data_IF_453981810479
#
_entry.id   IF_453981810479
#
_cell.length_a   1.000
_cell.length_b   1.000
_cell.length_c   1.000
_cell.angle_alpha   90.00
_cell.angle_beta   90.00
_cell.angle_gamma   90.00
#
_symmetry.space_group_name_H-M   'P 1'
#
loop_
_entity.id
_entity.type
_entity.pdbx_description
1 polymer ?
#
# COMPACT_ATOMS: atom_id res chain seq x y z
N UNK A 1 -4.36 25.03 10.75
CA UNK A 1 -5.30 24.13 11.92
C UNK A 1 -4.51 25.06 12.96
N UNK A 2 -4.75 25.81 13.94
CA UNK A 2 -4.63 26.59 15.14
C UNK A 2 -3.79 25.74 15.99
N UNK A 3 -2.63 26.50 16.60
CA UNK A 3 -1.77 25.77 17.57
C UNK A 3 -2.56 25.76 19.01
N UNK A 4 -2.98 24.66 19.91
CA UNK A 4 -3.77 25.01 21.22
C UNK A 4 -1.95 25.01 21.96
N UNK A 5 -2.41 26.04 22.63
CA UNK A 5 -0.93 26.41 23.59
C UNK A 5 -1.02 25.43 24.65
N UNK A 6 -0.02 24.57 25.23
CA UNK A 6 0.45 23.87 26.65
C UNK A 6 -0.49 24.50 27.75
N UNK A 7 -0.12 25.99 27.55
CA UNK A 7 -0.60 26.41 29.14
C UNK A 7 -2.52 26.17 29.24
N UNK A 8 -2.97 26.58 28.19
CA UNK A 8 -4.04 26.66 27.60
C UNK A 8 -4.79 25.09 28.31
N UNK A 9 -4.14 24.37 28.05
CA UNK A 9 -4.76 22.99 27.96
C UNK A 9 -4.36 22.24 29.62
N UNK A 10 -3.57 23.11 30.27
CA UNK A 10 -2.83 22.99 31.59
C UNK A 10 -4.56 23.73 32.67
N UNK A 11 -4.60 25.02 32.09
CA UNK A 11 -5.18 25.65 32.76
C UNK A 11 -7.14 25.35 32.43
N UNK A 12 -7.03 24.81 31.19
CA UNK A 12 -8.68 24.17 31.09
C UNK A 12 -8.69 22.59 32.34
N UNK A 13 -7.84 22.02 32.58
CA UNK A 13 -7.43 20.39 32.96
C UNK A 13 -7.78 20.77 34.89
N UNK A 14 -7.12 22.15 34.92
CA UNK A 14 -7.27 22.52 37.00
C UNK A 14 -8.40 22.93 36.96
N UNK A 15 -9.41 23.71 35.91
CA UNK A 15 -10.34 24.20 36.09
C UNK A 15 -11.78 23.18 36.19
N UNK A 16 -11.67 21.96 34.98
CA UNK A 16 -12.32 20.75 35.24
C UNK A 16 -12.33 19.73 36.66
N UNK A 17 -10.81 20.27 37.59
CA UNK A 17 -10.51 19.28 38.48
C UNK A 17 -11.87 18.91 39.26
N UNK A 18 -12.79 19.62 39.38
CA UNK A 18 -13.78 19.65 40.56
C UNK A 18 -15.41 19.12 39.86
N UNK A 19 -15.24 18.82 38.38
CA UNK A 19 -16.68 18.18 38.22
C UNK A 19 -15.95 16.80 37.40
N UNK A 20 -15.60 15.51 38.39
CA UNK A 20 -15.41 14.83 37.84
C UNK A 20 -16.43 13.72 36.36
N UNK A 21 -17.66 13.87 36.60
CA UNK A 21 -18.68 13.24 36.13
C UNK A 21 -18.61 14.06 34.23
N UNK A 22 -18.43 15.66 34.65
CA UNK A 22 -18.08 16.21 33.32
C UNK A 22 -16.68 15.62 32.23
N UNK A 23 -15.33 15.82 33.25
CA UNK A 23 -14.37 14.78 32.88
C UNK A 23 -14.65 13.39 32.08
N UNK A 24 -15.52 12.72 32.72
CA UNK A 24 -15.56 11.13 32.21
C UNK A 24 -16.69 11.20 30.96
N UNK A 25 -17.55 12.10 31.38
CA UNK A 25 -18.02 12.21 29.65
C UNK A 25 -17.45 12.90 28.91
N UNK A 26 -16.57 14.02 28.89
CA UNK A 26 -15.41 13.98 27.70
C UNK A 26 -14.81 13.20 27.19
N UNK A 27 -14.49 11.92 28.18
CA UNK A 27 -13.49 10.93 27.88
C UNK A 27 -14.28 10.18 27.13
N UNK A 28 -15.16 9.65 27.05
CA UNK A 28 -16.38 8.91 26.92
C UNK A 28 -16.57 9.13 24.99
N UNK A 29 -16.62 10.31 25.13
CA UNK A 29 -17.44 10.94 23.30
C UNK A 29 -16.10 11.46 22.61
N UNK A 30 -14.84 11.52 22.75
CA UNK A 30 -13.62 11.20 21.81
C UNK A 30 -12.32 10.62 22.54
N UNK A 31 -12.52 9.66 21.07
CA UNK A 31 -11.41 8.55 21.61
C UNK A 31 -9.77 8.99 21.75
N UNK A 32 -9.78 10.37 20.78
CA UNK A 32 -8.49 11.42 21.13
C UNK A 32 -7.80 11.88 22.22
N UNK A 33 -8.72 12.13 23.15
CA UNK A 33 -8.76 13.14 24.70
C UNK A 33 -7.96 12.18 25.44
N UNK A 34 -8.66 11.07 25.42
CA UNK A 34 -7.76 9.76 26.45
C UNK A 34 -6.26 9.87 25.93
N UNK A 35 -6.16 9.33 24.46
CA UNK A 35 -4.69 8.96 23.65
C UNK A 35 -3.65 10.42 24.24
N UNK A 36 -4.80 11.61 24.76
CA UNK A 36 -3.30 12.57 24.65
C UNK A 36 -3.57 12.66 25.74
N UNK A 37 -4.28 12.43 26.93
CA UNK A 37 -3.75 12.21 28.56
C UNK A 37 -3.20 10.95 28.39
N UNK A 38 -3.21 10.24 28.17
CA UNK A 38 -2.57 9.16 28.16
C UNK A 38 -0.87 9.41 28.03
N UNK A 39 -0.70 9.98 26.69
CA UNK A 39 0.39 10.39 25.82
C UNK A 39 1.24 11.73 27.02
N UNK A 40 0.31 12.46 27.95
CA UNK A 40 0.89 13.29 28.83
C UNK A 40 1.03 13.11 30.04
N UNK A 41 0.91 11.98 30.42
CA UNK A 41 0.65 12.12 32.06
C UNK A 41 1.11 10.56 32.72
N UNK A 42 1.03 9.79 31.86
CA UNK A 42 1.77 8.37 32.38
C UNK A 42 3.42 8.47 33.36
N UNK A 43 3.80 9.68 32.98
CA UNK A 43 5.20 9.76 33.91
C UNK A 43 5.04 10.44 34.87
N UNK A 44 4.29 11.60 34.32
CA UNK A 44 4.28 12.48 35.80
C UNK A 44 3.36 12.02 36.78
N UNK A 45 2.26 11.37 36.21
CA UNK A 45 0.84 11.23 37.28
C UNK A 45 1.55 9.91 38.17
N UNK A 46 2.55 9.13 38.28
CA UNK A 46 3.13 7.98 38.57
C UNK A 46 3.77 9.06 39.90
N UNK A 47 5.02 9.74 39.86
CA UNK A 47 5.42 10.52 40.86
C UNK A 47 4.72 11.64 41.63
N UNK A 48 3.57 12.59 40.96
CA UNK A 48 2.53 13.46 41.56
C UNK A 48 1.87 12.12 42.35
N UNK A 49 1.22 11.19 41.96
CA UNK A 49 0.30 10.54 42.82
C UNK A 49 0.98 9.95 44.11
N UNK A 50 2.51 9.48 43.78
CA UNK A 50 3.77 9.18 45.24
C UNK A 50 3.72 9.89 45.88
N UNK A 51 3.62 11.24 45.49
CA UNK A 51 4.12 12.47 45.91
C UNK A 51 2.95 12.95 46.87
N UNK A 52 1.85 12.68 46.36
CA UNK A 52 0.50 12.89 47.49
C UNK A 52 -0.49 12.75 48.41
N UNK A 53 0.47 10.94 48.49
CA UNK A 53 -0.04 10.09 49.46
C UNK A 53 -1.01 9.21 49.14
N UNK A 54 -1.59 9.24 47.74
CA UNK A 54 -2.59 8.51 47.58
C UNK A 54 -2.56 7.02 47.10
N UNK A 55 -3.00 6.47 47.84
CA UNK A 55 -2.84 4.78 47.71
C UNK A 55 -3.95 4.51 46.25
N UNK A 56 -2.78 4.08 45.33
CA UNK A 56 -3.81 3.72 43.97
C UNK A 56 -4.72 1.78 44.58
N UNK A 57 -5.54 1.69 44.44
CA UNK A 57 -6.24 0.38 44.80
C UNK A 57 -5.64 -0.55 44.15
N UNK A 58 -4.75 -1.27 44.81
CA UNK A 58 -4.16 -2.78 45.12
C UNK A 58 -5.45 -3.41 44.12
N UNK A 59 -4.39 -3.85 42.60
CA UNK A 59 -5.13 -4.97 41.87
C UNK A 59 -6.64 -5.25 41.96
N UNK A 60 -7.71 -4.16 41.36
CA UNK A 60 -9.21 -4.98 41.04
C UNK A 60 -9.63 -3.12 40.25
N UNK A 61 -9.27 -3.02 39.34
CA UNK A 61 -10.54 -2.04 37.88
C UNK A 61 -9.84 -2.81 36.46
N UNK A 62 -10.57 -4.15 36.52
CA UNK A 62 -10.06 -4.54 34.98
C UNK A 62 -11.51 -4.81 34.18
N UNK A 63 -12.46 -4.08 34.78
CA UNK A 63 -13.53 -3.90 33.99
C UNK A 63 -14.40 -2.46 33.88
N UNK A 64 -13.71 -1.23 32.82
CA UNK A 64 -14.37 -0.31 32.64
C UNK A 64 -13.78 0.72 30.87
N UNK A 65 -12.50 -0.28 30.50
CA UNK A 65 -12.10 0.05 29.08
C UNK A 65 -12.36 -1.35 28.43
N UNK A 66 -13.45 -1.58 28.04
CA UNK A 66 -13.52 -2.83 27.02
C UNK A 66 -12.63 -2.28 26.02
N UNK A 67 -10.97 -2.81 25.91
CA UNK A 67 -10.34 -2.72 25.17
C UNK A 67 -10.27 -3.69 24.01
N UNK A 68 -11.14 -4.62 24.26
CA UNK A 68 -11.91 -5.79 23.63
C UNK A 68 -12.12 -5.01 21.95
N UNK A 69 -12.91 -3.56 22.27
CA UNK A 69 -13.24 -3.22 20.58
C UNK A 69 -12.13 -2.71 19.78
N UNK A 70 -10.57 -2.31 20.05
CA UNK A 70 -9.84 -2.13 19.44
C UNK A 70 -9.31 -3.41 18.24
N UNK A 71 -9.71 -2.84 16.99
CA UNK A 71 -9.52 -4.11 16.12
C UNK A 71 -8.10 -3.55 15.11
N UNK A 72 -7.83 -1.80 15.36
CA UNK A 72 -7.13 -0.96 14.62
C UNK A 72 -6.29 -0.09 15.30
N UNK A 73 -4.65 -0.99 15.40
CA UNK A 73 -3.77 0.33 16.37
C UNK A 73 -2.74 1.25 15.04
N UNK A 74 -2.81 2.76 15.20
CA UNK A 74 -1.54 3.22 14.50
C UNK A 74 0.01 3.31 15.59
N UNK A 75 0.48 3.04 15.18
CA UNK A 75 1.79 2.81 16.01
C UNK A 75 2.95 4.10 15.48
N UNK A 76 3.82 4.90 16.07
CA UNK A 76 4.61 5.62 15.80
C UNK A 76 5.79 5.61 16.82
N UNK A 77 7.26 5.18 16.37
CA UNK A 77 8.17 4.57 16.82
C UNK A 77 8.55 5.36 17.53
N UNK A 78 8.98 7.07 17.33
CA UNK A 78 8.94 7.75 18.02
C UNK A 78 8.22 7.95 19.84
N UNK A 79 7.24 6.85 20.03
CA UNK A 79 6.68 6.93 20.86
C UNK A 79 7.38 5.85 22.06
N UNK A 80 7.52 6.61 22.88
CA UNK A 80 8.02 5.50 23.99
C UNK A 80 7.53 3.88 24.29
N UNK A 81 9.07 3.00 24.51
CA UNK A 81 8.25 1.70 24.01
C UNK A 81 7.86 0.95 25.50
N UNK A 82 7.54 1.73 26.72
CA UNK A 82 7.14 1.27 27.51
C UNK A 82 5.74 1.52 27.29
N UNK A 83 4.55 2.86 26.63
CA UNK A 83 3.50 2.51 25.98
C UNK A 83 2.93 1.17 25.55
N UNK A 84 3.73 1.05 23.97
CA UNK A 84 3.53 -0.62 23.54
C UNK A 84 3.78 -1.57 24.35
N UNK A 85 4.39 -1.89 25.25
CA UNK A 85 4.15 -2.63 26.71
C UNK A 85 3.13 -2.27 27.11
N UNK A 86 2.26 -1.37 27.66
CA UNK A 86 1.18 -1.58 28.02
C UNK A 86 0.12 -1.82 26.94
N UNK A 87 0.24 -1.21 25.74
CA UNK A 87 -1.22 -1.99 25.14
C UNK A 87 -0.62 -3.31 24.92
N UNK A 88 0.52 -3.65 24.88
CA UNK A 88 0.72 -5.61 24.26
C UNK A 88 -0.43 -6.27 25.52
N UNK A 89 -0.43 -5.78 27.00
CA UNK A 89 -1.33 -6.98 27.70
C UNK A 89 -2.48 -6.19 28.00
N UNK A 90 -3.33 -5.03 27.11
CA UNK A 90 -4.62 -4.86 27.09
C UNK A 90 -5.16 -5.16 25.79
N UNK A 91 -4.84 -4.87 24.88
CA UNK A 91 -5.56 -4.51 23.77
C UNK A 91 -5.31 -5.67 22.85
N UNK A 92 -6.50 -7.30 22.93
CA UNK A 92 -6.52 -8.32 22.73
C UNK A 92 -6.69 -8.74 21.34
N UNK A 93 -7.56 -7.68 20.55
CA UNK A 93 -8.36 -7.60 19.48
C UNK A 93 -7.62 -7.12 18.30
N UNK A 94 -6.62 -6.39 18.76
CA UNK A 94 -6.25 -6.17 17.28
C UNK A 94 -5.54 -6.83 15.91
N UNK A 95 -6.48 -6.78 14.78
CA UNK A 95 -6.42 -7.28 13.57
C UNK A 95 -5.37 -6.18 12.21
N UNK A 96 -5.45 -5.11 12.68
CA UNK A 96 -5.03 -4.19 11.76
C UNK A 96 -3.77 -3.41 12.42
N UNK A 97 -3.11 -3.16 12.03
CA UNK A 97 -1.26 -2.75 12.60
C UNK A 97 -1.26 -1.81 11.41
N UNK A 98 -1.27 -0.35 11.77
CA UNK A 98 -0.41 0.87 10.76
C UNK A 98 0.98 1.47 11.80
N UNK A 99 2.02 0.95 11.16
CA UNK A 99 3.22 1.93 11.59
C UNK A 99 4.22 2.58 10.64
N UNK A 100 4.14 4.07 11.28
CA UNK A 100 4.71 5.35 10.69
C UNK A 100 6.41 5.09 11.65
N UNK A 101 7.15 4.63 10.85
CA UNK A 101 8.49 4.24 10.98
C UNK A 101 9.70 5.93 11.33
N UNK A 102 9.87 6.46 12.74
CA UNK A 102 10.34 7.98 12.49
C UNK A 102 11.59 7.74 13.16
N UNK A 103 11.83 6.97 14.12
CA UNK A 103 13.20 6.51 14.91
C UNK A 103 14.07 5.57 13.95
N UNK A 104 15.27 5.82 14.21
CA UNK A 104 15.80 4.55 13.62
C UNK A 104 15.63 3.44 14.80
N UNK A 105 16.33 3.30 15.80
CA UNK A 105 16.37 2.23 16.75
C UNK A 105 14.73 1.56 16.49
N UNK A 106 14.83 0.21 16.94
CA UNK A 106 13.76 -0.99 17.01
C UNK A 106 12.96 -0.39 18.13
N UNK A 107 11.35 -0.49 18.30
CA UNK A 107 10.85 0.25 19.19
C UNK A 107 10.08 -1.70 20.03
N UNK A 108 11.08 -1.75 21.06
CA UNK A 108 11.05 -3.36 21.46
C UNK A 108 9.78 -3.29 22.03
N UNK A 109 8.88 -2.36 22.34
CA UNK A 109 7.17 -2.04 22.74
C UNK A 109 6.63 -2.78 21.61
N UNK A 110 6.75 -1.80 20.01
CA UNK A 110 6.26 -2.36 19.91
C UNK A 110 6.71 -4.06 18.78
N UNK A 111 7.91 -4.57 18.99
CA UNK A 111 7.86 -5.57 18.71
C UNK A 111 7.14 -6.65 19.43
N UNK A 112 6.88 -6.12 21.09
CA UNK A 112 6.20 -7.07 21.48
C UNK A 112 5.23 -6.96 21.70
N UNK A 113 4.27 -6.27 21.29
CA UNK A 113 3.21 -5.77 21.30
C UNK A 113 2.73 -7.09 19.98
N UNK A 114 3.55 -6.75 18.71
CA UNK A 114 3.22 -7.63 17.20
C UNK A 114 3.65 -9.66 17.69
N UNK A 115 4.58 -9.61 18.63
CA UNK A 115 4.56 -10.76 19.29
C UNK A 115 3.91 -11.39 20.18
N UNK A 116 2.70 -10.81 20.89
CA UNK A 116 2.14 -11.66 21.87
C UNK A 116 0.60 -11.48 20.79
N UNK A 117 0.75 -10.91 19.66
CA UNK A 117 -0.77 -10.90 18.43
C UNK A 117 -0.65 -11.52 17.83
N UNK A 118 -0.85 -13.01 17.77
CA UNK A 118 -1.13 -14.47 16.82
C UNK A 118 -2.38 -13.83 16.22
N UNK A 119 -3.39 -13.10 15.70
CA UNK A 119 -4.04 -12.48 14.62
C UNK A 119 -4.51 -11.35 13.89
N UNK A 120 -3.27 -10.76 14.13
CA UNK A 120 -2.77 -9.44 12.65
C UNK A 120 -3.17 -10.28 11.34
N UNK A 121 -3.82 -9.28 10.53
CA UNK A 121 -4.08 -9.84 9.58
C UNK A 121 -4.49 -8.62 8.56
N UNK A 122 -3.59 -7.42 8.79
CA UNK A 122 -3.26 -6.14 7.91
C UNK A 122 -2.30 -5.60 8.52
N UNK A 123 -0.95 -5.31 8.07
CA UNK A 123 -0.03 -4.94 8.24
C UNK A 123 0.29 -3.43 7.47
N UNK A 124 0.16 -2.76 7.65
CA UNK A 124 0.87 -1.04 6.80
C UNK A 124 2.05 -0.52 7.51
N UNK A 125 2.95 -0.52 6.76
CA UNK A 125 4.05 0.42 7.20
C UNK A 125 5.14 1.28 6.44
N UNK A 126 4.58 2.74 7.04
CA UNK A 126 5.15 4.00 6.49
C UNK A 126 6.86 4.27 6.64
N UNK A 127 7.22 4.32 6.14
CA UNK A 127 8.82 4.81 6.37
C UNK A 127 9.44 6.77 6.02
N UNK A 128 10.20 7.29 6.79
CA UNK A 128 11.08 8.19 6.33
C UNK A 128 12.58 8.13 6.43
N UNK A 129 12.82 7.26 7.38
CA UNK A 129 14.32 6.89 7.25
C UNK A 129 14.56 5.31 7.30
N UNK A 130 15.91 5.22 7.06
CA UNK A 130 16.57 3.62 6.91
C UNK A 130 16.11 2.40 8.16
N UNK A 131 15.82 1.92 7.92
CA UNK A 131 16.13 0.68 9.58
C UNK A 131 15.43 -0.89 9.60
N UNK A 132 16.29 -1.43 10.75
CA UNK A 132 16.33 -2.66 11.25
C UNK A 132 14.77 -3.33 11.93
N UNK A 133 13.87 -2.66 11.74
CA UNK A 133 12.76 -3.18 12.36
C UNK A 133 11.62 -4.22 12.27
N UNK A 134 11.71 -3.71 10.60
CA UNK A 134 11.00 -4.66 9.67
C UNK A 134 11.47 -6.40 10.09
N UNK A 135 12.75 -6.75 9.89
CA UNK A 135 13.52 -7.81 9.95
C UNK A 135 12.74 -8.29 11.81
N UNK A 136 12.67 -7.57 12.32
CA UNK A 136 12.20 -8.05 13.62
C UNK A 136 10.85 -8.52 14.03
N UNK A 137 9.90 -8.29 12.83
CA UNK A 137 8.57 -7.99 13.40
C UNK A 137 8.26 -8.96 11.69
N UNK A 138 8.57 -8.98 10.58
CA UNK A 138 8.13 -9.69 9.50
C UNK A 138 7.98 -11.09 10.05
N UNK A 139 8.95 -11.96 10.56
CA UNK A 139 8.44 -12.91 10.31
C UNK A 139 7.37 -13.44 11.67
N UNK A 140 7.17 -12.53 12.65
CA UNK A 140 6.12 -13.02 13.70
C UNK A 140 4.39 -13.01 13.33
N UNK A 141 4.35 -12.42 11.96
CA UNK A 141 2.98 -12.87 11.24
C UNK A 141 2.67 -13.88 10.37
N UNK A 142 1.36 -14.59 10.75
CA UNK A 142 0.92 -15.90 10.24
C UNK A 142 -0.02 -16.53 9.88
N UNK A 143 -0.99 -14.94 10.32
CA UNK A 143 -2.57 -14.87 9.44
C UNK A 143 -2.80 -13.49 8.86
N UNK A 144 -1.27 -13.56 7.92
CA UNK A 144 -1.34 -12.21 7.28
C UNK A 144 -1.92 -11.96 5.50
N UNK A 145 -3.26 -10.93 5.69
CA UNK A 145 -3.92 -11.60 4.60
C UNK A 145 -3.38 -10.24 3.57
N UNK A 146 -3.47 -8.35 4.27
CA UNK A 146 -2.99 -7.40 3.68
C UNK A 146 -0.81 -7.20 4.55
N UNK A 147 0.04 -7.13 3.38
CA UNK A 147 1.00 -6.52 3.53
C UNK A 147 1.08 -5.67 2.86
N UNK A 148 1.39 -4.28 3.64
CA UNK A 148 1.29 -2.57 2.78
C UNK A 148 2.75 -2.13 3.10
N UNK A 149 3.76 -1.79 2.52
CA UNK A 149 5.43 -1.48 3.02
C UNK A 149 5.71 -0.36 2.00
N UNK A 150 5.06 0.71 2.48
CA UNK A 150 5.98 2.23 1.60
C UNK A 150 7.22 2.76 1.87
N UNK A 151 8.00 2.21 1.32
CA UNK A 151 9.58 2.30 2.30
C UNK A 151 10.05 2.16 0.87
N UNK A 152 11.42 3.59 0.57
CA UNK A 152 12.47 3.49 0.14
C UNK A 152 13.58 3.02 0.82
N UNK A 153 13.00 0.90 0.21
CA UNK A 153 14.14 -0.15 0.69
C UNK A 153 15.03 -0.24 0.06
N UNK A 154 16.21 1.19 -0.52
CA UNK A 154 17.15 1.96 -1.79
C UNK A 154 18.32 1.18 -1.03
N UNK A 155 18.53 0.75 0.49
CA UNK A 155 19.73 0.51 1.63
C UNK A 155 19.47 -0.80 2.47
N UNK A 156 18.76 -1.47 2.11
CA UNK A 156 18.44 -2.85 3.31
C UNK A 156 18.74 -3.95 2.86
N UNK A 157 19.65 -4.56 3.32
CA UNK A 157 19.91 -5.86 3.22
C UNK A 157 19.06 -7.38 3.40
N UNK A 158 17.84 -7.00 3.55
CA UNK A 158 16.47 -7.05 4.12
C UNK A 158 15.68 -8.13 2.93
N UNK A 159 16.43 -8.06 1.57
CA UNK A 159 16.13 -9.03 0.88
C UNK A 159 15.34 -10.15 0.96
N UNK A 160 16.95 -10.73 1.03
CA UNK A 160 17.09 -12.57 1.76
C UNK A 160 15.98 -12.95 2.73
N UNK A 161 15.83 -11.96 3.71
CA UNK A 161 14.64 -12.03 4.99
C UNK A 161 13.61 -12.33 3.78
N UNK A 162 12.79 -10.78 3.46
CA UNK A 162 11.52 -10.84 2.62
C UNK A 162 11.50 -11.98 1.70
N UNK A 163 12.24 -12.80 1.01
CA UNK A 163 12.66 -13.61 0.16
C UNK A 163 12.28 -14.90 0.74
N UNK A 164 12.50 -14.79 2.15
CA UNK A 164 12.48 -16.46 3.00
C UNK A 164 10.65 -16.17 3.49
N UNK A 165 9.89 -14.93 3.22
CA UNK A 165 8.79 -14.80 4.68
C UNK A 165 8.04 -16.01 3.71
N UNK A 166 7.18 -16.13 4.72
CA UNK A 166 5.69 -17.52 4.12
C UNK A 166 4.24 -16.78 4.85
N UNK A 167 3.33 -16.32 3.83
CA UNK A 167 2.30 -15.88 4.18
C UNK A 167 1.16 -16.59 3.16
N UNK A 168 0.36 -17.78 3.91
CA UNK A 168 -0.35 -18.55 3.10
C UNK A 168 -2.09 -17.91 2.80
N UNK A 169 -1.92 -17.41 3.60
CA UNK A 169 -3.67 -16.71 3.55
C UNK A 169 -3.39 -15.10 2.89
N UNK A 170 -2.32 -14.31 2.45
CA UNK A 170 -1.86 -13.01 1.76
C UNK A 170 -2.98 -12.78 0.35
N UNK A 171 -3.79 -12.17 0.42
CA UNK A 171 -4.73 -11.32 -0.25
C UNK A 171 -4.00 -10.67 -1.03
N UNK A 172 -3.45 -9.31 -0.05
CA UNK A 172 -2.87 -8.29 -0.98
C UNK A 172 -1.76 -7.73 -0.55
N UNK A 173 -0.90 -7.75 -1.51
CA UNK A 173 0.64 -7.48 -1.39
C UNK A 173 0.62 -5.90 -1.90
N UNK A 174 1.08 -5.18 -1.17
CA UNK A 174 1.87 -3.45 -1.91
C UNK A 174 2.96 -3.44 -0.93
N UNK A 175 3.84 -3.11 -1.93
CA UNK A 175 5.23 -3.16 -1.49
C UNK A 175 5.99 -1.80 -2.65
N UNK A 176 5.93 -0.98 -2.20
CA UNK A 176 6.81 0.20 -3.02
C UNK A 176 8.07 0.38 -2.96
N UNK A 177 8.91 0.72 -3.60
CA UNK A 177 10.34 0.83 -3.75
C UNK A 177 11.04 -0.49 -3.50
N UNK A 178 10.82 -1.76 -4.09
CA UNK A 178 11.18 -2.97 -3.70
C UNK A 178 11.82 -3.36 -5.07
N UNK A 179 13.09 -4.32 -5.09
CA UNK A 179 12.86 -5.35 -6.20
C UNK A 179 11.92 -6.31 -6.74
N UNK A 180 11.67 -6.75 -7.83
CA UNK A 180 10.58 -7.38 -8.40
C UNK A 180 11.42 -8.83 -7.80
N UNK A 181 12.20 -9.14 -8.01
CA UNK A 181 12.55 -10.35 -7.34
C UNK A 181 11.97 -10.80 -5.63
N UNK A 182 12.15 -9.73 -5.33
CA UNK A 182 11.53 -9.80 -3.76
C UNK A 182 10.08 -10.10 -3.78
N UNK A 183 9.32 -9.38 -4.68
CA UNK A 183 8.14 -9.60 -5.20
C UNK A 183 7.53 -11.44 -5.32
N UNK A 184 8.31 -11.46 -6.30
CA UNK A 184 8.01 -12.88 -6.80
C UNK A 184 8.58 -13.87 -6.07
N UNK A 185 9.44 -13.70 -5.31
CA UNK A 185 9.70 -14.67 -4.32
C UNK A 185 8.61 -14.96 -3.03
N UNK A 186 7.71 -13.76 -2.90
CA UNK A 186 6.72 -13.55 -2.23
C UNK A 186 5.73 -14.43 -2.43
N UNK A 187 4.88 -13.98 -3.69
CA UNK A 187 4.18 -14.32 -4.52
C UNK A 187 3.96 -15.80 -4.73
N UNK A 188 5.54 -16.76 -5.34
CA UNK A 188 5.74 -18.03 -4.86
C UNK A 188 5.71 -18.36 -3.22
N UNK A 189 5.66 -17.51 -2.83
CA UNK A 189 5.43 -18.59 -1.30
C UNK A 189 4.14 -18.28 -0.53
N UNK A 190 3.51 -17.81 -1.58
CA UNK A 190 1.75 -17.17 -0.99
C UNK A 190 1.43 -18.49 -1.35
N UNK A 191 0.13 -18.72 -0.55
CA UNK A 191 -1.02 -20.19 -0.34
C UNK A 191 -1.72 -19.79 -1.57
N UNK A 192 -1.32 -19.04 -3.07
CA UNK A 192 -2.07 -18.63 -4.34
C UNK A 192 -3.56 -17.90 -3.87
N UNK A 193 -3.82 -17.37 -2.89
CA UNK A 193 -5.20 -16.46 -2.39
C UNK A 193 -4.70 -15.18 -2.62
N UNK A 194 -3.78 -14.56 -3.53
CA UNK A 194 -3.45 -13.20 -3.89
C UNK A 194 -4.26 -12.70 -5.03
N UNK A 195 -5.31 -11.41 -4.22
CA UNK A 195 -6.33 -10.85 -5.25
C UNK A 195 -5.46 -9.46 -5.85
N UNK A 196 -4.64 -8.68 -5.19
CA UNK A 196 -4.03 -7.56 -5.38
C UNK A 196 -2.38 -7.82 -5.17
N UNK A 197 -1.43 -7.16 -6.33
CA UNK A 197 -0.32 -6.91 -6.26
C UNK A 197 0.21 -5.33 -6.85
N UNK A 198 0.53 -4.54 -5.80
CA UNK A 198 0.52 -3.34 -6.31
C UNK A 198 1.61 -2.77 -5.82
N UNK A 199 2.71 -2.05 -6.60
CA UNK A 199 3.29 -1.16 -6.33
C UNK A 199 3.49 0.04 -7.68
N UNK A 200 4.12 0.47 -7.22
CA UNK A 200 4.23 2.34 -8.45
C UNK A 200 5.58 1.42 -9.02
N UNK A 201 5.33 1.72 -10.11
CA UNK A 201 6.43 1.14 -11.01
C UNK A 201 7.56 1.46 -11.61
N UNK A 202 7.19 3.08 -10.98
CA UNK A 202 8.44 4.16 -11.41
C UNK A 202 9.14 4.03 -10.02
N UNK A 203 8.88 3.52 -9.59
CA UNK A 203 9.91 3.51 -8.06
C UNK A 203 10.76 2.66 -7.33
N UNK A 204 10.59 1.42 -8.89
CA UNK A 204 11.74 0.03 -8.72
C UNK A 204 13.03 0.23 -8.71
N UNK A 205 13.56 0.04 -7.67
CA UNK A 205 14.95 -0.30 -7.73
C UNK A 205 16.10 -0.05 -8.85
N UNK A 206 14.83 -1.29 -9.84
CA UNK A 206 15.58 -1.81 -11.48
C UNK A 206 15.73 -0.48 -12.11
N UNK A 207 14.91 0.76 -11.90
CA UNK A 207 15.57 1.84 -12.53
C UNK A 207 16.72 2.95 -12.52
N UNK A 208 17.67 2.01 -11.37
CA UNK A 208 18.91 2.93 -10.97
C UNK A 208 20.01 2.06 -10.78
N UNK A 209 20.29 0.77 -10.99
CA UNK A 209 21.47 -0.27 -11.03
C UNK A 209 20.95 -2.08 -11.94
N UNK A 210 22.03 -1.98 -12.82
CA UNK A 210 22.04 -3.31 -12.83
C UNK A 210 21.04 -3.72 -13.08
N UNK A 211 20.04 -3.77 -14.31
CA UNK A 211 18.33 -3.95 -14.09
C UNK A 211 18.91 -5.38 -15.40
N UNK A 212 18.47 -6.68 -14.63
CA UNK A 212 18.72 -7.82 -15.29
C UNK A 212 16.92 -7.65 -16.25
N UNK A 213 17.05 -7.70 -17.34
CA UNK A 213 15.38 -8.64 -18.09
C UNK A 213 14.78 -9.51 -17.40
N UNK A 214 15.75 -10.57 -16.69
CA UNK A 214 15.38 -11.61 -16.22
C UNK A 214 14.35 -11.91 -15.20
N UNK A 215 15.08 -10.37 -14.41
CA UNK A 215 13.42 -10.29 -13.23
C UNK A 215 12.39 -9.82 -12.98
N UNK A 216 12.40 -9.19 -14.45
CA UNK A 216 10.33 -8.43 -15.12
C UNK A 216 9.74 -9.91 -15.33
N UNK A 217 10.80 -10.46 -16.43
CA UNK A 217 9.91 -11.69 -17.05
C UNK A 217 9.94 -12.68 -15.77
N UNK A 218 10.25 -12.97 -15.21
CA UNK A 218 10.25 -13.69 -13.89
C UNK A 218 9.36 -13.36 -13.14
N UNK A 219 8.64 -12.29 -12.85
CA UNK A 219 7.69 -11.25 -12.41
C UNK A 219 6.50 -12.04 -12.79
N UNK A 220 6.76 -11.49 -13.75
CA UNK A 220 5.03 -11.93 -14.75
C UNK A 220 5.26 -13.55 -14.85
N UNK A 221 6.28 -14.18 -14.85
CA UNK A 221 5.70 -15.71 -14.98
C UNK A 221 5.07 -16.08 -13.87
N UNK A 222 5.96 -15.38 -12.44
CA UNK A 222 5.59 -16.27 -10.92
C UNK A 222 3.90 -15.61 -10.81
N UNK A 223 3.42 -14.41 -11.35
CA UNK A 223 1.94 -13.72 -11.24
C UNK A 223 1.03 -15.14 -11.86
N UNK A 224 1.27 -15.33 -13.27
CA UNK A 224 0.57 -15.90 -13.42
C UNK A 224 0.29 -17.54 -13.25
N UNK A 225 1.47 -18.25 -13.20
CA UNK A 225 1.96 -19.42 -12.07
C UNK A 225 1.19 -19.82 -10.64
N UNK A 226 1.16 -18.71 -10.02
CA UNK A 226 0.64 -18.42 -8.53
C UNK A 226 -0.54 -17.80 -8.56
N UNK A 227 -0.93 -17.02 -8.96
CA UNK A 227 -1.56 -15.82 -8.45
C UNK A 227 -3.24 -15.92 -9.72
N UNK A 228 -3.84 -16.98 -9.89
CA UNK A 228 -4.59 -17.28 -10.99
C UNK A 228 -5.99 -16.40 -10.81
N UNK A 229 -6.16 -15.71 -8.90
CA UNK A 229 -7.26 -14.83 -8.85
C UNK A 229 -7.03 -13.56 -8.64
N UNK A 230 -5.76 -13.17 -9.12
CA UNK A 230 -5.51 -11.42 -9.35
C UNK A 230 -6.45 -10.97 -10.05
N UNK A 231 -7.09 -10.10 -9.14
CA UNK A 231 -8.07 -8.40 -9.90
C UNK A 231 -7.60 -7.42 -10.07
N UNK A 232 -6.22 -7.16 -8.80
CA UNK A 232 -5.60 -5.79 -9.31
C UNK A 232 -3.73 -6.47 -9.78
N UNK A 233 -3.48 -5.51 -10.69
CA UNK A 233 -1.81 -5.80 -10.58
C UNK A 233 -1.00 -4.94 -11.46
N UNK A 234 -0.25 -4.07 -10.27
CA UNK A 234 0.88 -3.36 -11.03
C UNK A 234 1.92 -4.32 -11.67
N UNK A 235 2.47 -3.89 -12.96
CA UNK A 235 3.46 -5.11 -13.97
C UNK A 235 4.31 -3.73 -14.52
N UNK A 236 5.79 -4.14 -14.67
CA UNK A 236 6.47 -3.46 -15.43
C UNK A 236 6.61 -4.05 -16.95
N UNK A 237 6.62 -3.79 -17.95
CA UNK A 237 7.05 -3.99 -19.11
C UNK A 237 8.75 -3.12 -19.79
N UNK A 238 8.93 -4.58 -20.64
CA UNK A 238 10.20 -3.79 -21.45
C UNK A 238 9.77 -3.79 -22.90
N UNK A 239 9.70 -2.88 -23.81
CA UNK A 239 9.86 -3.07 -25.06
C UNK A 239 10.74 -4.76 -25.47
N UNK A 240 10.27 -5.22 -25.57
CA UNK A 240 10.47 -6.78 -26.15
C UNK A 240 9.67 -7.93 -26.18
N UNK A 241 9.58 -8.46 -27.30
CA UNK A 241 8.89 -9.85 -28.17
C UNK A 241 8.92 -10.73 -26.80
N UNK A 242 10.27 -10.90 -26.07
CA UNK A 242 9.95 -11.57 -24.88
C UNK A 242 8.35 -11.53 -23.79
N UNK A 243 8.76 -9.84 -23.62
CA UNK A 243 8.01 -9.48 -22.25
C UNK A 243 6.58 -9.84 -22.87
N UNK A 244 6.35 -9.15 -24.32
CA UNK A 244 4.71 -9.15 -24.83
C UNK A 244 4.42 -10.57 -24.71
N UNK A 245 4.99 -11.47 -25.02
CA UNK A 245 4.72 -12.75 -25.08
C UNK A 245 4.16 -13.45 -23.89
N UNK A 246 5.18 -13.55 -22.64
CA UNK A 246 4.97 -13.39 -21.15
C UNK A 246 3.29 -12.66 -21.15
N UNK A 247 3.59 -11.57 -21.28
CA UNK A 247 2.49 -10.59 -20.89
C UNK A 247 1.30 -10.75 -21.40
N UNK A 248 1.05 -11.52 -22.90
CA UNK A 248 -0.13 -12.37 -23.57
C UNK A 248 -0.56 -13.29 -22.49
N UNK A 249 0.63 -14.33 -22.13
CA UNK A 249 0.25 -15.12 -21.43
C UNK A 249 -0.33 -15.43 -20.10
N UNK A 250 -0.47 -14.11 -19.34
CA UNK A 250 -0.62 -13.56 -18.05
C UNK A 250 -2.16 -13.22 -18.50
N UNK A 251 -2.38 -12.46 -18.97
CA UNK A 251 -3.72 -11.89 -19.71
C UNK A 251 -4.71 -13.43 -20.22
N UNK A 252 -4.37 -14.19 -20.39
CA UNK A 252 -4.96 -15.83 -20.81
C UNK A 252 -5.44 -16.47 -19.72
N UNK A 253 -4.05 -16.04 -18.67
CA UNK A 253 -4.14 -17.51 -17.05
C UNK A 253 -5.49 -16.50 -16.32
N UNK A 254 -4.67 -14.77 -16.52
CA UNK A 254 -5.09 -14.61 -15.49
C UNK A 254 -6.94 -13.65 -15.45
N UNK A 255 -8.00 -14.64 -15.65
CA UNK A 255 -8.98 -14.06 -16.22
C UNK A 255 -10.33 -13.22 -14.79
N UNK A 256 -9.59 -12.92 -13.82
CA UNK A 256 -9.89 -12.38 -12.93
C UNK A 256 -9.74 -11.09 -12.94
N UNK A 257 -8.46 -10.65 -13.53
CA UNK A 257 -7.90 -9.37 -13.70
C UNK A 257 -9.27 -8.05 -13.49
N UNK A 258 -8.97 -6.60 -13.08
CA UNK A 258 -10.05 -6.13 -13.30
C UNK A 258 -9.19 -5.01 -12.93
N UNK A 259 -8.28 -4.48 -12.58
CA UNK A 259 -7.21 -2.85 -12.80
C UNK A 259 -6.02 -3.67 -13.24
N UNK A 260 -5.53 -2.98 -14.27
CA UNK A 260 -4.47 -3.16 -14.52
C UNK A 260 -3.24 -1.86 -14.65
N UNK A 261 -2.25 -1.56 -14.12
CA UNK A 261 -1.39 -0.55 -13.77
C UNK A 261 0.03 -0.81 -14.63
N UNK A 262 0.28 -0.22 -16.08
CA UNK A 262 1.55 -0.75 -16.54
C UNK A 262 2.43 0.71 -16.23
N UNK A 263 3.65 0.13 -16.09
CA UNK A 263 4.87 0.85 -16.36
C UNK A 263 5.56 0.31 -17.00
N UNK A 264 6.44 1.06 -18.00
CA UNK A 264 7.67 1.15 -18.59
C UNK A 264 8.97 1.27 -17.92
N UNK A 265 9.59 0.31 -18.39
CA UNK A 265 11.28 0.35 -18.13
C UNK A 265 12.15 0.23 -19.81
N UNK A 266 13.21 1.39 -20.00
CA UNK A 266 13.91 1.52 -20.96
C UNK A 266 14.84 0.96 -20.17
N UNK A 267 16.08 -0.07 -20.86
CA UNK A 267 17.07 -0.25 -20.57
C UNK A 267 18.27 0.57 -21.73
N UNK A 268 18.99 1.79 -21.21
CA UNK A 268 20.26 2.07 -21.47
C UNK A 268 19.99 2.46 -23.19
N UNK A 269 18.99 2.36 -23.69
CA UNK A 269 18.73 2.76 -25.03
C UNK A 269 17.79 3.94 -25.14
N UNK A 270 17.84 5.24 -25.53
CA UNK A 270 16.97 5.83 -25.90
C UNK A 270 15.99 5.12 -27.11
N UNK A 271 14.68 5.21 -27.24
CA UNK A 271 13.83 4.38 -27.96
C UNK A 271 13.30 5.57 -28.83
N UNK A 272 13.38 5.81 -30.12
CA UNK A 272 12.86 6.41 -31.36
C UNK A 272 11.16 6.93 -30.95
N UNK A 273 11.06 7.81 -31.51
CA UNK A 273 9.38 7.65 -30.93
C UNK A 273 8.63 6.73 -32.15
N UNK A 274 9.26 6.31 -33.42
CA UNK A 274 8.52 5.35 -33.97
C UNK A 274 8.84 4.07 -33.31
N UNK A 275 9.92 3.30 -32.42
CA UNK A 275 9.95 2.37 -31.28
C UNK A 275 8.69 1.91 -30.55
N UNK A 276 8.56 3.50 -29.93
CA UNK A 276 7.55 3.72 -28.92
C UNK A 276 6.37 3.49 -29.39
N UNK A 277 5.72 4.16 -30.68
CA UNK A 277 4.75 3.98 -31.28
C UNK A 277 4.62 2.24 -31.69
N UNK A 278 5.36 1.61 -31.81
CA UNK A 278 5.54 0.28 -32.78
C UNK A 278 4.94 -0.66 -31.52
N UNK A 279 5.86 -0.34 -30.53
CA UNK A 279 6.03 -1.40 -28.79
C UNK A 279 4.63 -0.83 -28.71
N UNK A 280 3.64 -0.23 -29.04
CA UNK A 280 2.40 1.04 -28.14
C UNK A 280 1.12 0.21 -28.50
N UNK A 281 1.32 -0.14 -30.19
CA UNK A 281 0.29 -0.90 -31.26
C UNK A 281 0.25 -2.09 -30.88
N UNK A 282 1.37 -2.68 -30.77
CA UNK A 282 1.61 -4.05 -30.66
C UNK A 282 0.98 -4.52 -28.86
N UNK A 283 1.10 -4.03 -28.23
CA UNK A 283 0.72 -3.76 -26.68
C UNK A 283 -1.22 -3.41 -26.92
N UNK A 284 -1.36 -2.90 -27.93
CA UNK A 284 -3.11 -2.87 -28.08
C UNK A 284 -3.60 -4.03 -28.60
N UNK A 285 -2.69 -4.90 -30.03
CA UNK A 285 -3.26 -6.02 -30.14
C UNK A 285 -3.17 -6.79 -29.02
N UNK A 286 -2.39 -7.42 -28.38
CA UNK A 286 -2.25 -7.74 -27.10
C UNK A 286 -3.77 -7.58 -26.06
N UNK A 287 -4.27 -6.51 -25.89
CA UNK A 287 -4.99 -6.74 -25.57
C UNK A 287 -6.48 -6.59 -26.08
N UNK A 288 -6.43 -6.34 -27.17
CA UNK A 288 -8.05 -7.02 -28.22
C UNK A 288 -7.79 -8.60 -27.98
N UNK A 289 -6.81 -9.28 -28.72
CA UNK A 289 -6.63 -10.56 -28.47
C UNK A 289 -7.12 -11.43 -26.85
N UNK A 290 -6.09 -11.33 -26.18
CA UNK A 290 -5.91 -11.40 -24.79
C UNK A 290 -6.45 -11.05 -23.37
N UNK A 291 -6.93 -9.86 -23.48
CA UNK A 291 -7.67 -8.85 -22.33
C UNK A 291 -8.34 -9.82 -21.76
N UNK A 292 -8.89 -9.91 -20.20
CA UNK A 292 -10.04 -10.42 -19.76
C UNK A 292 -11.09 -9.32 -19.72
N UNK A 293 -12.94 -9.60 -20.19
CA UNK A 293 -13.81 -9.16 -20.35
C UNK A 293 -14.16 -7.97 -19.44
N UNK A 294 -13.88 -8.43 -18.25
CA UNK A 294 -14.02 -7.74 -17.07
C UNK A 294 -13.13 -6.80 -16.61
N UNK A 295 -12.01 -6.10 -17.74
CA UNK A 295 -10.89 -5.26 -17.38
C UNK A 295 -12.06 -3.79 -17.41
N UNK A 296 -11.87 -3.40 -15.94
CA UNK A 296 -12.62 -1.96 -16.05
C UNK A 296 -11.62 -0.91 -15.74
N UNK A 297 -10.63 -0.75 -15.62
CA UNK A 297 -9.25 -0.11 -15.66
C UNK A 297 -8.14 -0.20 -15.88
N UNK A 298 -8.00 0.48 -16.59
CA UNK A 298 -6.33 0.43 -17.49
C UNK A 298 -5.13 1.87 -17.39
N UNK A 299 -4.39 1.50 -16.55
CA UNK A 299 -3.25 2.90 -16.01
C UNK A 299 -1.93 2.80 -16.82
N UNK A 300 -1.10 3.99 -17.28
CA UNK A 300 -0.52 3.92 -17.90
C UNK A 300 0.04 5.21 -17.89
N UNK A 301 1.31 5.66 -18.06
CA UNK A 301 1.89 6.56 -17.92
C UNK A 301 2.85 7.26 -19.31
N UNK A 302 3.67 8.38 -19.41
CA UNK A 302 4.45 9.06 -20.80
C UNK A 302 5.47 7.89 -21.44
N UNK A 303 5.44 6.90 -21.11
CA UNK A 303 6.57 5.66 -21.73
C UNK A 303 5.72 4.53 -22.56
N UNK A 304 4.64 4.75 -22.46
CA UNK A 304 3.24 4.57 -23.68
C UNK A 304 2.73 5.21 -24.30
N UNK A 305 2.94 5.38 -25.43
CA UNK A 305 2.31 6.19 -26.54
C UNK A 305 1.65 5.30 -27.99
N UNK A 306 0.41 5.94 -27.81
CA UNK A 306 -0.27 4.95 -29.02
C UNK A 306 -0.48 5.80 -29.81
N UNK A 307 -0.29 5.49 -30.99
CA UNK A 307 -0.82 6.72 -32.64
C UNK A 307 -2.47 6.39 -32.61
N UNK A 308 -3.16 7.71 -33.19
CA UNK A 308 -4.41 8.24 -32.77
C UNK A 308 -5.07 6.70 -33.59
N UNK A 309 -4.82 5.72 -34.90
CA UNK A 309 -5.17 5.03 -35.42
C UNK A 309 -4.96 3.59 -34.53
N UNK A 310 -3.74 3.39 -34.03
CA UNK A 310 -3.95 2.73 -33.50
C UNK A 310 -4.81 2.24 -31.72
N UNK A 311 -5.01 3.44 -31.09
CA UNK A 311 -6.22 3.52 -30.34
C UNK A 311 -7.56 3.78 -30.81
N UNK A 312 -7.84 3.91 -32.04
CA UNK A 312 -9.21 3.99 -32.55
C UNK A 312 -9.55 2.57 -32.98
N UNK A 313 -8.29 1.77 -33.62
CA UNK A 313 -8.44 0.59 -33.56
C UNK A 313 -8.50 -0.56 -32.41
N UNK A 314 -7.65 -0.60 -31.49
CA UNK A 314 -7.70 -0.81 -30.12
C UNK A 314 -9.90 -0.47 -29.61
N UNK A 315 -9.74 0.32 -29.66
CA UNK A 315 -11.51 0.96 -29.13
C UNK A 315 -12.58 0.84 -29.95
N UNK A 316 -12.38 0.31 -31.22
CA UNK A 316 -13.48 -0.25 -31.82
C UNK A 316 -13.50 -1.64 -32.24
N UNK A 317 -12.27 -2.12 -31.57
CA UNK A 317 -12.48 -3.77 -31.24
C UNK A 317 -12.76 -4.42 -30.09
N UNK A 318 -12.40 -3.42 -29.47
CA UNK A 318 -13.05 -3.73 -27.78
C UNK A 318 -14.21 -4.70 -27.42
N UNK A 319 -14.03 -5.66 -26.79
CA UNK A 319 -15.38 -6.76 -26.86
C UNK A 319 -15.63 -6.84 -25.28
N UNK A 320 -15.02 -6.49 -24.19
CA UNK A 320 -15.08 -6.33 -22.70
C UNK A 320 -16.01 -5.76 -22.70
N UNK A 321 -16.25 -5.43 -21.36
CA UNK A 321 -17.20 -4.17 -20.64
C UNK A 321 -16.30 -3.13 -20.90
N UNK A 322 -17.35 -1.84 -20.69
CA UNK A 322 -16.81 -0.43 -20.51
C UNK A 322 -15.63 -0.30 -19.42
N UNK A 323 -14.69 0.53 -19.56
CA UNK A 323 -13.58 0.40 -18.95
C UNK A 323 -12.83 1.51 -18.80
N UNK A 324 -12.51 2.22 -17.70
CA UNK A 324 -11.58 3.46 -17.30
C UNK A 324 -10.49 3.64 -17.71
N UNK A 325 -10.03 4.85 -18.25
CA UNK A 325 -8.37 5.11 -19.04
C UNK A 325 -8.23 6.33 -17.90
N UNK A 326 -6.93 6.08 -17.28
CA UNK A 326 -6.12 6.97 -16.62
C UNK A 326 -4.70 6.82 -17.06
N UNK A 327 -4.56 7.92 -17.21
CA UNK A 327 -2.99 8.30 -17.82
C UNK A 327 -3.01 9.72 -17.67
N UNK A 328 -1.13 10.07 -17.64
CA UNK A 328 -0.27 11.38 -17.43
C UNK A 328 0.12 12.12 -18.98
N UNK A 329 0.14 11.37 -19.56
CA UNK A 329 1.08 11.77 -21.10
C UNK A 329 0.24 12.94 -21.44
N UNK A 330 0.32 14.12 -21.92
CA UNK A 330 -0.20 15.55 -22.43
C UNK A 330 -0.55 15.40 -24.21
N UNK A 331 -0.59 13.82 -24.72
CA UNK A 331 -0.51 13.69 -25.78
C UNK A 331 -1.80 13.48 -26.44
N UNK A 332 -2.83 13.11 -24.92
CA UNK A 332 -4.56 13.00 -24.72
C UNK A 332 -5.07 13.84 -24.58
N UNK A 333 -4.09 15.15 -24.15
CA UNK A 333 -4.65 16.39 -24.20
C UNK A 333 -5.32 17.63 -25.56
N UNK A 334 -4.81 16.36 -26.64
CA UNK A 334 -4.72 17.02 -28.01
C UNK A 334 -6.40 17.05 -28.52
N UNK A 335 -6.67 18.06 -29.32
CA UNK A 335 -7.92 17.82 -29.95
C UNK A 335 -8.67 16.77 -30.22
N UNK A 336 -7.67 16.39 -31.04
CA UNK A 336 -8.08 14.77 -32.21
C UNK A 336 -7.46 13.45 -31.25
N UNK A 337 -7.19 13.32 -30.55
CA UNK A 337 -7.44 12.35 -29.19
C UNK A 337 -8.49 12.60 -28.36
N UNK A 338 -9.00 13.89 -28.03
CA UNK A 338 -10.37 14.08 -26.85
C UNK A 338 -11.32 13.96 -28.13
N UNK A 339 -11.61 14.49 -29.17
CA UNK A 339 -12.63 13.59 -30.55
C UNK A 339 -12.51 11.95 -29.91
N UNK A 340 -11.32 11.79 -30.21
CA UNK A 340 -11.56 10.14 -30.43
C UNK A 340 -12.31 9.43 -28.98
N UNK A 341 -11.51 9.77 -28.06
CA UNK A 341 -11.82 9.22 -26.45
C UNK A 341 -13.60 9.75 -26.18
N UNK A 342 -13.59 10.82 -26.32
CA UNK A 342 -15.54 11.56 -26.28
C UNK A 342 -16.22 10.76 -27.38
N UNK A 343 -16.12 10.50 -28.38
CA UNK A 343 -16.49 8.89 -29.48
C UNK A 343 -17.07 7.99 -28.89
N UNK A 344 -16.14 7.51 -28.41
CA UNK A 344 -16.10 5.91 -27.33
C UNK A 344 -16.51 6.33 -26.11
N UNK A 345 -16.65 7.31 -25.85
CA UNK A 345 -17.59 7.55 -24.39
C UNK A 345 -18.86 7.18 -24.62
N UNK A 346 -19.25 8.30 -25.70
CA UNK A 346 -20.56 8.08 -26.06
C UNK A 346 -21.04 6.66 -26.55
N UNK A 347 -20.11 6.03 -27.48
CA UNK A 347 -20.50 4.48 -27.48
C UNK A 347 -20.51 3.51 -26.47
N UNK A 348 -20.54 4.09 -25.40
CA UNK A 348 -20.41 3.39 -24.13
C UNK A 348 -18.95 2.23 -23.88
N UNK A 349 -17.63 2.17 -24.37
CA UNK A 349 -16.70 1.87 -25.07
C UNK A 349 -15.72 2.33 -23.25
N UNK A 350 -15.77 3.74 -23.18
CA UNK A 350 -14.81 4.27 -22.35
C UNK A 350 -16.02 4.79 -21.23
N UNK A 351 -15.82 4.22 -20.20
CA UNK A 351 -16.67 4.67 -19.12
C UNK A 351 -15.97 6.00 -18.34
N UNK A 352 -15.02 6.02 -18.08
CA UNK A 352 -14.17 7.46 -17.57
C UNK A 352 -12.64 7.22 -18.32
N UNK A 353 -12.46 8.69 -18.54
CA UNK A 353 -11.15 9.14 -19.25
C UNK A 353 -10.62 10.16 -18.08
N UNK A 354 -9.76 9.70 -17.71
CA UNK A 354 -8.80 10.53 -17.22
C UNK A 354 -7.48 10.78 -17.00
N UNK A 355 -6.72 12.44 -17.04
CA UNK A 355 -5.79 12.73 -17.48
C UNK A 355 -5.45 13.34 -16.15
N UNK A 356 -4.09 13.00 -15.34
CA UNK A 356 -3.21 13.72 -14.20
C UNK A 356 -2.11 14.42 -14.10
N UNK A 357 -2.09 15.63 -14.18
CA UNK A 357 -0.41 15.90 -13.95
C UNK A 357 0.29 15.39 -13.20
N UNK A 358 -0.46 15.23 -11.52
CA UNK A 358 0.38 15.00 -10.46
C UNK A 358 0.28 13.72 -10.14
N UNK A 359 1.24 13.07 -10.34
CA UNK A 359 1.86 11.38 -10.22
C UNK A 359 1.37 11.08 -9.03
N UNK A 360 0.94 11.81 -7.87
CA UNK A 360 0.95 11.75 -6.65
C UNK A 360 -0.79 10.91 -6.55
N UNK A 361 -1.76 12.16 -6.82
CA UNK A 361 -3.22 11.53 -6.95
C UNK A 361 -3.44 10.52 -8.05
N UNK A 362 -2.41 9.91 -9.06
CA UNK A 362 -2.81 8.94 -9.63
C UNK A 362 -2.58 7.18 -8.52
N UNK A 363 -1.14 7.76 -7.47
CA UNK A 363 -0.46 6.41 -6.74
C UNK A 363 -1.65 6.43 -5.66
N UNK A 364 -2.51 7.70 -5.14
CA UNK A 364 -3.36 7.24 -3.92
C UNK A 364 -4.69 6.44 -4.52
N UNK A 365 -4.67 6.58 -5.75
CA UNK A 365 -6.40 6.48 -5.93
C UNK A 365 -5.93 5.19 -6.24
N UNK A 366 -5.24 4.39 -6.88
CA UNK A 366 -4.72 2.99 -7.00
C UNK A 366 -4.74 2.20 -5.64
N UNK A 367 -3.86 2.88 -4.90
CA UNK A 367 -3.67 2.33 -3.48
C UNK A 367 -4.72 2.36 -2.25
N UNK A 368 -5.91 2.98 -2.47
CA UNK A 368 -6.76 2.84 -1.69
C UNK A 368 -7.83 2.02 -1.72
N UNK A 369 -8.02 1.53 -3.04
CA UNK A 369 -9.05 0.51 -3.93
C UNK A 369 -8.46 -1.04 -3.10
#
# INVERSE_FOLDING_TARGET
>A
MSIINKDILFLTFKELQDDSKSIFSCLMNKNYLFFIIAYYLFGDIEEFITNQGIQLPSSSNQSLLSYDSICELNCNTSVGSTYFYGLSQCCQNIQRLNIVNIDISPNDGIVKLIEVRKNLKYFEYLQDFIHTLLPCILPKFHKLKKLAIDVDLFFTGEEELLKSLIYHDLEILNIDSSNLNVISSIIENCGGRLKKILFRPYDLKEIRRDFKNSNTLNFIRKVYENCPLIEYLSIVLLPSKEHFNEFEKLLKICKNLKYLWLGKLSINRIESLEEITENGGTLLKIFINSAPTNLKELRFFEEFKFSLENLEEFLGKWKGCPFSILTCDSLYESEDYKKLIDKYKNNGIIKEFRYEIDYRELINSFIVL
#
